data_IF_100464841499
#
_entry.id   IF_100464841499
#
_cell.length_a   1.000
_cell.length_b   1.000
_cell.length_c   1.000
_cell.angle_alpha   90.00
_cell.angle_beta   90.00
_cell.angle_gamma   90.00
#
_symmetry.space_group_name_H-M   'P 1'
#
loop_
_entity.id
_entity.type
_entity.pdbx_description
1 polymer ?
#
# COMPACT_ATOMS: atom_id res chain seq x y z
N UNK A 1 69.22 -46.37 -30.75
CA UNK A 1 68.27 -47.03 -30.25
C UNK A 1 66.91 -46.84 -29.62
N UNK A 2 65.92 -47.51 -29.98
CA UNK A 2 64.37 -47.27 -29.92
C UNK A 2 64.24 -46.04 -29.18
N UNK A 3 62.94 -45.51 -29.66
CA UNK A 3 61.55 -45.67 -29.99
C UNK A 3 60.17 -44.68 -30.51
N UNK A 4 60.04 -44.13 -31.78
CA UNK A 4 58.59 -44.46 -32.14
C UNK A 4 57.62 -44.51 -31.07
N UNK A 5 56.62 -42.78 -31.44
CA UNK A 5 55.38 -43.40 -31.80
C UNK A 5 54.77 -41.89 -31.56
N UNK A 6 54.02 -41.55 -33.00
CA UNK A 6 52.33 -40.91 -32.83
C UNK A 6 51.79 -40.21 -31.96
N UNK A 7 50.91 -39.12 -32.30
CA UNK A 7 49.38 -38.51 -32.00
C UNK A 7 49.56 -37.24 -32.46
N UNK A 8 48.77 -36.87 -33.45
CA UNK A 8 47.84 -35.95 -33.68
C UNK A 8 46.93 -35.42 -32.78
N UNK A 9 46.81 -33.90 -32.44
CA UNK A 9 46.08 -33.27 -32.00
C UNK A 9 45.52 -31.77 -32.53
N UNK A 10 44.63 -31.55 -33.25
CA UNK A 10 44.07 -30.73 -33.23
C UNK A 10 43.38 -29.35 -32.04
N UNK A 11 43.16 -28.29 -32.52
CA UNK A 11 42.37 -27.07 -32.21
C UNK A 11 42.24 -27.45 -30.51
N UNK A 12 42.77 -26.10 -30.18
CA UNK A 12 41.69 -25.15 -29.36
C UNK A 12 42.52 -23.60 -28.96
N UNK A 13 41.97 -22.56 -29.66
CA UNK A 13 41.84 -21.31 -29.21
C UNK A 13 41.25 -20.97 -27.99
N UNK A 14 42.63 -20.33 -26.66
CA UNK A 14 42.08 -19.86 -25.54
C UNK A 14 40.53 -19.24 -25.54
N UNK A 15 39.33 -19.85 -24.69
CA UNK A 15 38.05 -19.56 -24.20
C UNK A 15 38.66 -19.06 -23.19
N UNK A 16 37.76 -17.45 -22.86
CA UNK A 16 37.80 -17.50 -21.46
C UNK A 16 36.98 -15.73 -21.42
N UNK A 17 35.87 -15.56 -22.01
CA UNK A 17 34.53 -15.45 -20.91
C UNK A 17 34.14 -13.80 -20.70
N UNK A 18 33.76 -12.91 -21.28
CA UNK A 18 33.28 -11.87 -21.29
C UNK A 18 32.61 -11.98 -19.94
N UNK A 19 33.01 -11.34 -18.75
CA UNK A 19 32.20 -10.91 -17.99
C UNK A 19 30.96 -9.81 -17.93
N UNK A 20 29.59 -10.16 -18.41
CA UNK A 20 28.51 -9.67 -18.73
C UNK A 20 28.21 -9.43 -17.66
N UNK A 21 28.37 -8.29 -16.95
CA UNK A 21 27.92 -7.60 -16.15
C UNK A 21 26.34 -7.06 -16.07
N UNK A 22 25.61 -7.64 -15.65
CA UNK A 22 24.20 -7.58 -16.11
C UNK A 22 24.14 -7.04 -14.55
N UNK A 23 24.35 -5.15 -14.13
CA UNK A 23 23.74 -4.67 -13.22
C UNK A 23 21.88 -4.68 -13.23
N UNK A 24 21.96 -5.59 -12.41
CA UNK A 24 20.21 -5.67 -12.34
C UNK A 24 20.26 -4.61 -10.91
N UNK A 25 19.84 -3.08 -11.52
CA UNK A 25 18.97 -2.39 -10.48
C UNK A 25 17.44 -2.79 -10.44
N UNK A 26 17.58 -3.35 -9.49
CA UNK A 26 16.05 -3.84 -8.49
C UNK A 26 15.81 -2.75 -7.86
N UNK A 27 15.34 -1.80 -8.83
CA UNK A 27 14.75 -0.56 -8.41
C UNK A 27 13.45 -1.43 -7.68
N UNK A 28 13.00 -0.92 -6.35
CA UNK A 28 11.78 -0.92 -5.69
C UNK A 28 10.68 -0.22 -6.44
N UNK A 29 10.23 -0.73 -7.45
CA UNK A 29 8.66 -0.30 -7.70
C UNK A 29 8.17 -0.42 -6.53
N UNK A 30 7.19 0.48 -6.37
CA UNK A 30 5.96 0.25 -5.64
C UNK A 30 4.89 -0.47 -6.16
N UNK A 31 4.55 -1.27 -5.79
CA UNK A 31 3.41 -2.26 -6.54
C UNK A 31 2.01 -2.20 -6.23
N UNK A 32 1.48 -0.68 -6.65
CA UNK A 32 0.65 0.10 -6.62
C UNK A 32 -0.56 -0.60 -7.85
N UNK A 33 -1.31 -0.87 -7.78
CA UNK A 33 -2.33 -0.25 -9.42
C UNK A 33 -1.67 -1.95 -9.94
N UNK A 34 -1.17 -2.93 -9.56
CA UNK A 34 -1.37 -4.04 -10.10
C UNK A 34 -2.84 -4.76 -10.34
N UNK A 35 -3.33 -5.63 -10.87
CA UNK A 35 -4.64 -6.19 -10.60
C UNK A 35 -4.83 -7.21 -9.48
N UNK A 36 -4.07 -7.64 -8.85
CA UNK A 36 -3.52 -8.56 -7.46
C UNK A 36 -3.65 -7.13 -5.85
N UNK A 37 -2.89 -6.14 -6.20
CA UNK A 37 -2.86 -5.22 -5.39
C UNK A 37 -4.67 -4.92 -5.48
N UNK A 38 -5.25 -4.54 -6.11
CA UNK A 38 -6.37 -3.90 -6.49
C UNK A 38 -7.16 -4.54 -5.77
N UNK A 39 -7.14 -6.28 -6.73
CA UNK A 39 -7.88 -7.48 -5.97
C UNK A 39 -8.05 -7.19 -4.21
N UNK A 40 -6.46 -7.20 -3.63
CA UNK A 40 -6.38 -6.79 -2.12
C UNK A 40 -7.05 -5.78 -1.53
N UNK A 41 -6.66 -4.51 -2.52
CA UNK A 41 -7.51 -3.57 -1.59
C UNK A 41 -9.20 -3.26 -1.51
N UNK A 42 -10.13 -4.01 -2.61
CA UNK A 42 -11.30 -3.89 -2.70
C UNK A 42 -12.09 -4.67 -1.77
N UNK A 43 -12.83 -4.77 -0.91
CA UNK A 43 -14.16 -5.80 -0.01
C UNK A 43 -13.11 -5.52 0.85
N UNK A 44 -11.96 -5.25 1.38
CA UNK A 44 -10.88 -5.27 2.63
C UNK A 44 -11.68 -4.27 3.74
N UNK A 45 -11.71 -4.74 5.19
CA UNK A 45 -11.62 -3.94 6.06
C UNK A 45 -10.11 -3.47 6.60
N UNK A 46 -9.68 -1.95 6.45
CA UNK A 46 -8.64 -1.63 6.60
C UNK A 46 -8.83 -0.67 7.44
N UNK A 47 -8.06 -1.38 9.11
CA UNK A 47 -8.15 -0.52 9.91
C UNK A 47 -6.63 0.07 10.19
N UNK A 48 -7.24 1.47 10.94
CA UNK A 48 -6.20 2.70 10.63
C UNK A 48 -5.45 2.21 12.11
N UNK A 49 -3.81 2.83 11.69
CA UNK A 49 -3.02 2.36 12.58
C UNK A 49 -1.79 3.70 12.63
N UNK A 50 -2.08 4.45 11.68
CA UNK A 50 -1.07 5.64 11.74
C UNK A 50 -2.17 6.69 10.63
N UNK A 51 -2.02 8.10 11.02
CA UNK A 51 -2.81 9.22 10.30
C UNK A 51 -1.71 10.45 10.68
N UNK A 52 -0.97 11.15 9.57
CA UNK A 52 -0.18 12.13 9.71
C UNK A 52 0.57 11.98 10.72
N UNK A 53 1.60 10.82 10.78
CA UNK A 53 2.39 10.20 11.63
C UNK A 53 1.91 9.66 13.48
N UNK A 54 0.81 10.07 13.48
CA UNK A 54 0.46 9.86 14.57
C UNK A 54 0.04 8.51 14.43
N UNK A 55 0.03 7.94 15.84
CA UNK A 55 -0.24 6.56 16.01
C UNK A 55 -2.03 6.87 16.04
N UNK A 56 -2.63 5.68 16.03
CA UNK A 56 -4.21 5.62 16.01
C UNK A 56 -4.25 4.19 16.67
N UNK A 57 -4.70 4.98 18.46
CA UNK A 57 -4.86 4.27 19.32
C UNK A 57 -6.41 3.76 19.81
N UNK A 58 -7.09 3.58 20.27
CA UNK A 58 -8.28 3.02 20.91
C UNK A 58 -7.84 4.26 22.39
N UNK A 59 -8.86 5.40 22.04
CA UNK A 59 -9.39 6.28 23.21
C UNK A 59 -10.67 6.05 24.16
N UNK A 60 -9.88 6.44 25.45
CA UNK A 60 -11.45 6.67 25.75
C UNK A 60 -12.73 7.03 25.33
N UNK A 61 -13.93 6.20 25.56
CA UNK A 61 -15.48 6.56 24.93
C UNK A 61 -15.44 6.31 23.42
N UNK A 62 -14.22 5.94 22.89
CA UNK A 62 -14.29 5.36 21.26
C UNK A 62 -15.37 4.43 21.13
N UNK A 63 -16.22 4.22 20.17
CA UNK A 63 -16.75 3.07 20.12
C UNK A 63 -16.92 2.02 18.90
N UNK A 64 -15.96 2.53 17.96
CA UNK A 64 -15.84 1.89 16.88
C UNK A 64 -14.38 2.20 16.46
N UNK A 65 -13.74 1.21 15.87
CA UNK A 65 -12.31 1.44 14.76
C UNK A 65 -12.09 2.03 14.24
N UNK A 66 -10.85 3.12 13.98
CA UNK A 66 -10.91 4.03 12.79
C UNK A 66 -10.78 3.02 11.74
N UNK A 67 -11.69 2.55 10.98
CA UNK A 67 -11.11 1.92 9.48
C UNK A 67 -12.00 2.28 8.48
N UNK A 68 -11.84 1.88 7.15
CA UNK A 68 -12.36 1.79 6.02
C UNK A 68 -12.34 0.48 5.07
N UNK A 69 -13.66 0.19 4.69
CA UNK A 69 -13.72 -0.45 3.00
C UNK A 69 -14.22 0.11 2.16
N UNK A 70 -13.22 -0.41 0.87
CA UNK A 70 -13.69 0.33 -0.84
C UNK A 70 -14.47 -1.04 -1.29
N UNK A 71 -15.72 -0.15 -1.63
CA UNK A 71 -16.81 -1.52 -2.94
C UNK A 71 -16.02 -1.35 -4.33
N UNK A 72 -16.26 -1.87 -4.95
CA UNK A 72 -16.23 -2.79 -6.30
C UNK A 72 -17.28 -1.58 -6.63
N UNK A 73 -17.90 -1.07 -6.43
CA UNK A 73 -19.28 0.37 -6.78
C UNK A 73 -18.11 1.46 -6.76
N UNK A 74 -17.70 1.47 -6.12
CA UNK A 74 -16.86 2.99 -6.01
C UNK A 74 -17.20 3.92 -4.59
N UNK A 75 -18.05 2.98 -4.04
CA UNK A 75 -18.02 3.53 -2.82
C UNK A 75 -16.85 3.00 -1.72
N UNK A 76 -16.76 4.06 -0.28
CA UNK A 76 -16.48 4.20 0.58
C UNK A 76 -17.26 4.09 1.87
N UNK A 77 -16.48 2.95 2.56
CA UNK A 77 -17.83 3.21 4.40
C UNK A 77 -16.38 2.86 4.67
N UNK A 78 -16.62 2.98 6.40
CA UNK A 78 -16.22 3.07 7.31
C UNK A 78 -16.32 3.75 8.61
N UNK A 79 -15.25 3.92 9.81
CA UNK A 79 -15.74 4.32 10.60
C UNK A 79 -14.41 5.50 11.28
N UNK A 80 -14.75 6.59 12.09
CA UNK A 80 -14.03 7.85 12.59
C UNK A 80 -13.30 7.72 14.23
N UNK A 81 -14.44 6.23 14.40
CA UNK A 81 -13.70 5.96 15.89
C UNK A 81 -15.28 6.11 17.11
N UNK A 82 -15.80 7.36 16.42
CA UNK A 82 -17.35 8.18 17.03
C UNK A 82 -18.17 7.97 16.19
N UNK A 83 -18.20 8.46 14.98
CA UNK A 83 -18.99 8.60 13.77
C UNK A 83 -18.48 7.50 13.00
N UNK A 84 -20.43 7.04 11.80
CA UNK A 84 -19.81 6.50 10.68
C UNK A 84 -19.43 6.96 9.55
N UNK A 85 -18.30 6.83 8.86
CA UNK A 85 -17.80 7.50 7.09
C UNK A 85 -18.17 7.01 6.27
N UNK A 86 -19.23 7.53 5.50
CA UNK A 86 -19.64 7.27 4.05
C UNK A 86 -19.00 8.45 3.25
N UNK A 87 -18.74 7.66 1.50
CA UNK A 87 -18.65 8.38 0.53
C UNK A 87 -18.23 7.57 -0.56
N UNK A 88 -17.59 8.30 -1.40
CA UNK A 88 -17.07 7.55 -3.17
C UNK A 88 -15.42 7.81 -2.81
N UNK A 89 -14.65 6.92 -3.80
CA UNK A 89 -13.66 6.69 -4.04
C UNK A 89 -13.17 6.86 -5.41
N UNK A 90 -12.38 7.35 -6.30
CA UNK A 90 -11.79 6.76 -7.64
C UNK A 90 -10.38 6.01 -7.22
N UNK A 91 -10.29 4.64 -7.99
CA UNK A 91 -9.06 4.37 -8.40
C UNK A 91 -8.12 3.94 -9.28
N UNK A 92 -7.17 4.63 -9.90
CA UNK A 92 -6.58 4.36 -11.35
C UNK A 92 -5.31 3.86 -11.46
N UNK A 93 -4.86 2.57 -11.61
CA UNK A 93 -3.47 2.11 -11.38
C UNK A 93 -3.00 2.79 -9.86
N UNK A 94 -1.97 3.23 -9.66
CA UNK A 94 -1.27 4.04 -8.48
C UNK A 94 -1.54 4.85 -7.71
N UNK A 95 -3.04 5.67 -8.36
CA UNK A 95 -3.81 7.20 -7.89
C UNK A 95 -5.07 6.37 -7.18
N UNK A 96 -5.02 6.87 -6.27
CA UNK A 96 -6.43 6.57 -5.34
C UNK A 96 -6.96 8.15 -4.77
N UNK A 97 -8.15 8.40 -5.08
CA UNK A 97 -8.80 9.59 -4.41
C UNK A 97 -9.84 9.26 -3.90
N UNK A 98 -10.55 10.42 -2.72
CA UNK A 98 -11.62 10.24 -2.07
C UNK A 98 -12.37 11.71 -2.34
N UNK A 99 -13.95 11.20 -2.24
CA UNK A 99 -14.58 12.38 -2.64
C UNK A 99 -16.06 12.21 -1.74
N UNK A 100 -16.92 12.82 -2.19
CA UNK A 100 -18.02 13.36 -1.02
C UNK A 100 -17.92 12.17 0.31
N UNK A 101 -17.35 13.20 1.07
CA UNK A 101 -16.98 12.28 2.38
C UNK A 101 -17.83 12.94 3.04
N UNK A 102 -18.77 12.27 4.29
CA UNK A 102 -19.60 12.64 5.29
C UNK A 102 -19.59 11.77 6.19
N UNK A 103 -19.73 12.30 7.46
CA UNK A 103 -19.46 11.75 8.88
C UNK A 103 -21.44 11.67 9.15
N UNK A 104 -21.40 11.14 10.29
CA UNK A 104 -22.35 11.19 10.92
C UNK A 104 -22.37 12.07 12.27
N UNK A 105 -23.54 13.06 12.99
CA UNK A 105 -23.08 14.29 13.67
C UNK A 105 -23.31 13.69 15.24
N UNK A 106 -22.21 12.46 15.46
CA UNK A 106 -22.13 12.55 17.23
C UNK A 106 -21.80 13.07 18.33
N UNK A 107 -21.88 13.79 18.68
CA UNK A 107 -21.10 14.26 19.79
C UNK A 107 -20.72 12.92 20.02
N UNK A 108 -19.17 13.03 20.57
CA UNK A 108 -18.04 12.46 20.90
C UNK A 108 -16.94 13.70 22.06
N UNK A 109 -16.25 12.86 23.09
CA UNK A 109 -15.17 13.44 23.10
C UNK A 109 -14.29 14.04 22.41
N UNK A 110 -13.46 15.19 23.17
CA UNK A 110 -12.73 16.13 22.35
C UNK A 110 -11.30 15.52 21.25
N UNK A 111 -10.89 14.89 21.86
CA UNK A 111 -9.95 13.99 21.67
C UNK A 111 -10.33 13.22 20.48
N UNK A 112 -11.27 12.70 20.14
CA UNK A 112 -12.09 11.87 19.01
C UNK A 112 -12.22 12.76 18.40
N UNK A 113 -12.96 13.68 18.24
CA UNK A 113 -13.46 14.56 17.41
C UNK A 113 -12.17 15.32 16.41
N UNK A 114 -11.18 15.91 17.33
CA UNK A 114 -10.14 15.84 16.84
C UNK A 114 -9.05 14.70 16.05
N UNK A 115 -9.18 13.28 16.24
CA UNK A 115 -8.35 12.72 15.54
C UNK A 115 -9.72 12.18 14.27
N UNK A 116 -10.57 12.52 14.36
CA UNK A 116 -11.74 12.40 13.17
C UNK A 116 -11.73 13.33 12.37
N UNK A 117 -11.21 14.88 12.64
CA UNK A 117 -10.40 15.68 11.60
C UNK A 117 -9.21 15.45 11.41
N UNK A 118 -8.12 14.81 11.64
CA UNK A 118 -7.21 14.65 11.01
C UNK A 118 -7.41 13.39 9.82
N UNK A 119 -8.20 12.26 10.38
CA UNK A 119 -8.34 11.62 9.40
C UNK A 119 -9.12 11.48 8.16
N UNK A 120 -10.16 12.60 8.29
CA UNK A 120 -11.22 12.81 6.80
C UNK A 120 -9.72 14.16 6.35
N UNK A 121 -9.29 14.58 6.72
CA UNK A 121 -7.71 15.38 6.16
C UNK A 121 -6.93 14.66 5.44
N UNK A 122 -6.54 13.39 6.06
CA UNK A 122 -5.54 12.89 5.35
C UNK A 122 -5.97 11.90 4.41
N UNK A 123 -7.69 11.40 4.39
CA UNK A 123 -8.15 10.90 2.81
C UNK A 123 -8.59 12.07 1.95
N UNK A 124 -9.06 13.40 2.42
CA UNK A 124 -8.73 14.60 1.32
C UNK A 124 -7.78 14.54 0.10
N UNK A 125 -6.53 14.24 1.41
CA UNK A 125 -5.15 14.73 0.83
C UNK A 125 -4.89 13.55 -0.43
N UNK A 126 -5.18 12.40 0.08
CA UNK A 126 -5.00 11.08 -0.93
C UNK A 126 -5.10 11.21 -2.00
N UNK A 127 -3.71 11.33 -2.84
CA UNK A 127 -3.62 10.97 -4.28
C UNK A 127 -2.97 9.54 -4.73
N UNK A 128 -2.34 8.66 -3.85
CA UNK A 128 -1.50 7.61 -4.42
C UNK A 128 -1.83 6.44 -2.95
N UNK A 129 -1.59 5.54 -2.82
CA UNK A 129 -1.79 4.31 -2.65
C UNK A 129 -0.72 3.23 -2.55
N UNK A 130 -0.62 1.89 -1.97
CA UNK A 130 0.02 1.18 -2.14
C UNK A 130 -0.28 0.12 -0.97
N UNK A 131 -0.26 -1.25 -1.34
CA UNK A 131 -1.24 -2.63 -0.93
C UNK A 131 0.97 -3.27 -0.81
N UNK A 132 0.65 -3.61 0.55
CA UNK A 132 2.18 -4.49 0.93
C UNK A 132 1.36 -5.85 1.95
N UNK A 133 1.38 -7.01 1.48
CA UNK A 133 1.24 -7.72 2.16
C UNK A 133 -0.26 -7.31 3.13
N UNK A 134 -0.57 -7.06 4.60
CA UNK A 134 -1.62 -6.84 5.36
C UNK A 134 -2.11 -5.45 5.25
N UNK A 135 -0.70 -4.68 4.31
CA UNK A 135 -0.74 -3.03 5.04
C UNK A 135 -1.35 -2.05 3.80
N UNK A 136 -1.63 -1.43 3.99
CA UNK A 136 -2.42 -0.10 3.23
C UNK A 136 -1.97 0.81 3.48
N UNK A 137 -0.82 1.54 2.61
CA UNK A 137 -0.59 3.15 2.62
C UNK A 137 -0.92 3.96 1.67
N UNK A 138 -1.30 5.70 2.45
CA UNK A 138 -2.11 6.17 1.64
C UNK A 138 -0.94 7.18 1.57
N UNK A 139 -0.99 7.90 0.57
CA UNK A 139 0.41 9.14 0.23
C UNK A 139 -0.54 10.35 -0.61
N UNK A 140 0.10 11.17 -0.52
CA UNK A 140 -0.26 12.48 -0.52
C UNK A 140 0.61 12.61 -2.04
N UNK A 141 -0.08 13.86 -2.99
CA UNK A 141 0.42 14.32 -4.50
C UNK A 141 1.74 14.61 -4.33
N UNK A 142 2.40 14.56 -3.11
CA UNK A 142 3.96 15.13 -2.91
C UNK A 142 4.37 13.65 -2.24
N UNK A 143 3.83 12.58 -2.56
CA UNK A 143 4.33 10.76 -2.02
C UNK A 143 4.53 11.13 -0.67
N UNK A 144 3.99 11.73 0.42
CA UNK A 144 4.25 11.58 1.42
C UNK A 144 3.36 10.57 2.10
N UNK A 145 3.44 9.98 3.06
CA UNK A 145 2.59 9.12 3.75
C UNK A 145 1.13 9.84 4.63
N UNK A 146 0.36 9.60 4.30
CA UNK A 146 -0.61 10.23 5.20
C UNK A 146 -1.56 9.09 5.92
N UNK A 147 -1.07 7.92 5.59
CA UNK A 147 -2.03 7.16 6.58
C UNK A 147 -1.39 5.68 6.31
N UNK A 148 -1.67 5.17 7.40
CA UNK A 148 -1.13 3.67 7.21
C UNK A 148 -2.01 2.70 7.78
N UNK A 149 -2.48 1.59 7.56
CA UNK A 149 -4.04 0.90 8.01
C UNK A 149 -3.02 -0.89 7.74
N UNK A 150 -3.98 -1.77 8.54
CA UNK A 150 -3.57 -2.68 8.57
C UNK A 150 -5.21 -3.52 8.33
N UNK A 151 -5.02 -4.58 7.36
CA UNK A 151 -6.06 -5.48 6.63
C UNK A 151 -6.89 -5.97 8.25
N UNK A 152 -8.28 -6.10 8.47
CA UNK A 152 -8.74 -7.10 9.50
C UNK A 152 -9.84 -8.03 9.39
N UNK A 153 -9.67 -8.91 8.71
CA UNK A 153 -10.23 -9.51 8.45
C UNK A 153 -10.24 -9.82 6.97
N UNK A 154 -10.10 -11.40 5.53
CA UNK A 154 -9.85 -11.38 4.52
C UNK A 154 -9.14 -12.86 4.30
N UNK A 155 -9.88 -13.76 4.43
CA UNK A 155 -9.36 -15.12 3.78
C UNK A 155 -8.64 -15.23 2.53
#
# INVERSE_FOLDING_TARGET
MMRARYGLFFCRLPLLAGVMAMLLLVGCARQAGSPESVAKLMNTVWRAVEVDGQRVEFLPGQKLDVSLVMHRTGAVRGATGCNNLSGSFSQKSDRLSFSSLTTTRMAGPKKLMVRERLFLQALRRTAGWSVSGRTLTLYDDMGSRVARFIAVGGR
#
